data_IF_914474766781
#
_entry.id   IF_914474766781
#
_cell.length_a   1.000
_cell.length_b   1.000
_cell.length_c   1.000
_cell.angle_alpha   90.00
_cell.angle_beta   90.00
_cell.angle_gamma   90.00
#
_symmetry.space_group_name_H-M   'P 1'
#
loop_
_entity.id
_entity.type
_entity.pdbx_description
1 polymer ?
#
# COMPACT_ATOMS: atom_id res chain seq x y z
N UNK A 1 -6.75 -1.83 -6.36
CA UNK A 1 -7.92 -1.35 -5.75
C UNK A 1 -8.78 -0.41 -6.94
N UNK A 2 -8.44 1.08 -7.49
CA UNK A 2 -9.08 1.40 -8.72
C UNK A 2 -9.80 0.24 -9.60
N UNK A 3 -9.33 -0.66 -9.85
CA UNK A 3 -9.96 -1.48 -11.31
C UNK A 3 -11.17 -2.49 -10.37
N UNK A 4 -10.98 -2.82 -8.97
CA UNK A 4 -12.09 -3.29 -8.56
C UNK A 4 -13.48 -2.35 -8.19
N UNK A 5 -13.30 -1.02 -7.72
CA UNK A 5 -13.97 -0.10 -7.72
C UNK A 5 -14.67 0.20 -9.15
N UNK A 6 -13.74 -0.17 -10.11
CA UNK A 6 -14.28 0.02 -11.57
C UNK A 6 -15.40 -0.96 -12.03
N UNK A 7 -15.16 -2.43 -11.30
CA UNK A 7 -15.65 -3.62 -11.70
C UNK A 7 -16.58 -3.93 -10.83
N UNK A 8 -16.90 -3.30 -8.86
CA UNK A 8 -17.62 -3.96 -8.55
C UNK A 8 -18.04 -2.74 -8.06
N UNK A 9 -18.12 -1.56 -8.31
CA UNK A 9 -18.16 -0.21 -7.83
C UNK A 9 -18.04 0.33 -6.19
N UNK A 10 -18.59 0.70 -5.52
CA UNK A 10 -18.32 1.33 -4.06
C UNK A 10 -18.07 -0.25 -2.92
N UNK A 11 -18.58 -0.80 -3.68
CA UNK A 11 -18.43 -2.74 -2.57
C UNK A 11 -16.56 -2.78 -2.65
N UNK A 12 -16.17 -2.47 -3.83
CA UNK A 12 -14.28 -2.57 -3.71
C UNK A 12 -14.33 -1.72 -3.12
N UNK A 13 -14.39 -0.87 -2.34
CA UNK A 13 -13.85 -0.05 -1.24
C UNK A 13 -13.67 -0.75 -0.13
N UNK A 14 -14.67 -1.71 0.60
CA UNK A 14 -14.90 -2.42 1.90
C UNK A 14 -13.99 -3.24 2.16
N UNK A 15 -12.67 -3.49 1.77
CA UNK A 15 -11.80 -4.16 1.81
C UNK A 15 -10.62 -3.06 2.29
N UNK A 16 -10.39 -2.23 2.17
CA UNK A 16 -9.73 -0.44 2.56
C UNK A 16 -10.73 -0.28 3.61
N UNK A 17 -11.95 -0.01 3.47
CA UNK A 17 -12.50 0.85 5.03
C UNK A 17 -12.54 -0.13 6.43
N UNK A 18 -12.80 -1.28 6.28
CA UNK A 18 -12.49 -2.68 7.06
C UNK A 18 -10.79 -2.58 8.10
N UNK A 19 -10.47 -2.63 6.88
CA UNK A 19 -8.66 -2.58 7.14
C UNK A 19 -8.07 -1.56 7.81
N UNK A 20 -8.81 0.06 7.24
CA UNK A 20 -8.89 1.25 8.31
C UNK A 20 -9.23 1.45 9.08
N UNK A 21 -10.56 0.65 9.73
CA UNK A 21 -10.92 0.97 11.01
C UNK A 21 -10.30 -0.12 11.71
N UNK A 22 -9.95 -0.86 11.24
CA UNK A 22 -9.09 -2.27 12.18
C UNK A 22 -7.66 -1.59 13.00
N UNK A 23 -6.99 -0.77 11.54
CA UNK A 23 -5.53 -0.04 11.94
C UNK A 23 -6.17 1.41 13.01
N UNK A 24 -6.81 1.91 12.85
CA UNK A 24 -7.64 3.11 13.83
C UNK A 24 -7.44 2.26 15.33
N UNK A 25 -8.25 1.45 15.51
CA UNK A 25 -8.52 0.77 16.71
C UNK A 25 -7.10 -0.33 17.28
N UNK A 26 -6.58 0.04 16.60
CA UNK A 26 -5.27 -0.73 16.68
C UNK A 26 -4.19 0.44 17.29
N UNK A 27 -4.77 1.57 16.25
CA UNK A 27 -3.85 2.92 16.83
C UNK A 27 -4.36 3.38 18.17
N UNK A 28 -5.54 3.63 18.19
CA UNK A 28 -6.25 4.04 19.52
C UNK A 28 -5.77 3.13 20.56
N UNK A 29 -6.11 1.69 20.52
CA UNK A 29 -5.96 1.24 22.11
C UNK A 29 -4.36 0.56 22.00
N UNK A 30 -3.61 -0.20 21.37
CA UNK A 30 -2.40 -0.78 21.22
C UNK A 30 -1.33 -0.16 20.89
N UNK A 31 -0.85 1.15 20.07
CA UNK A 31 0.02 1.36 19.65
C UNK A 31 0.93 2.13 21.05
N UNK A 32 -0.01 2.48 22.28
CA UNK A 32 0.44 2.97 23.27
C UNK A 32 1.24 1.59 23.95
N UNK A 33 0.24 0.52 24.22
CA UNK A 33 1.23 -1.07 24.55
C UNK A 33 2.39 -0.89 23.80
N UNK A 34 2.45 -0.81 22.24
CA UNK A 34 3.90 -1.36 21.71
C UNK A 34 4.92 -0.65 21.73
N UNK A 35 4.45 0.81 22.16
CA UNK A 35 5.59 1.65 21.93
C UNK A 35 6.11 1.73 22.96
N UNK A 36 5.46 1.47 24.62
CA UNK A 36 6.05 0.96 25.63
C UNK A 36 6.92 -0.35 25.92
N UNK A 37 6.80 -1.27 25.39
CA UNK A 37 7.52 -2.57 25.27
C UNK A 37 9.11 -2.04 24.84
N UNK A 38 9.36 -0.98 23.95
CA UNK A 38 10.40 -0.46 23.93
C UNK A 38 11.72 -2.00 22.26
N UNK A 39 10.75 -2.64 22.00
CA UNK A 39 10.92 -3.09 21.11
C UNK A 39 11.30 -2.58 19.91
N UNK A 40 11.83 -2.92 18.84
CA UNK A 40 12.50 -2.51 17.74
C UNK A 40 11.21 -3.29 16.67
N UNK A 41 11.03 -4.42 16.99
CA UNK A 41 10.08 -5.37 15.79
C UNK A 41 9.18 -6.08 16.39
N UNK A 42 8.09 -6.52 15.50
CA UNK A 42 6.85 -7.21 16.04
C UNK A 42 7.57 -8.69 16.42
N UNK A 43 8.74 -9.26 15.68
CA UNK A 43 8.59 -10.36 16.28
C UNK A 43 9.70 -10.54 17.34
N UNK A 44 10.17 -9.69 17.92
CA UNK A 44 10.83 -9.37 19.14
C UNK A 44 9.81 -9.71 19.74
N UNK A 45 8.74 -8.52 20.07
CA UNK A 45 7.49 -8.44 21.01
C UNK A 45 6.96 -10.17 21.10
N UNK A 46 6.87 -10.64 19.64
CA UNK A 46 6.34 -12.15 20.33
C UNK A 46 7.55 -12.97 20.82
N UNK A 47 8.64 -13.21 20.64
CA UNK A 47 10.02 -13.34 21.02
C UNK A 47 9.82 -13.10 22.38
N UNK A 48 9.70 -12.15 22.90
CA UNK A 48 9.41 -11.50 24.52
C UNK A 48 8.35 -12.54 25.14
N UNK A 49 7.18 -12.08 24.88
CA UNK A 49 6.29 -12.69 25.33
C UNK A 49 6.02 -14.53 25.07
N UNK A 50 6.68 -14.62 23.95
CA UNK A 50 6.16 -16.37 24.10
C UNK A 50 8.24 -16.94 24.50
N UNK A 51 8.87 -17.20 23.30
CA UNK A 51 9.88 -17.24 23.46
C UNK A 51 10.95 -17.62 21.51
N UNK A 52 12.06 -17.50 21.86
CA UNK A 52 12.70 -17.37 20.96
C UNK A 52 12.38 -18.35 19.56
N UNK A 53 11.89 -19.53 19.93
CA UNK A 53 11.27 -20.73 18.32
C UNK A 53 10.42 -19.50 17.83
N UNK A 54 9.12 -19.61 18.95
CA UNK A 54 7.96 -19.05 17.96
C UNK A 54 8.47 -17.26 17.58
N UNK A 55 9.06 -16.56 17.69
CA UNK A 55 10.07 -15.53 17.43
C UNK A 55 10.80 -15.43 16.21
N UNK A 56 11.58 -16.19 15.81
CA UNK A 56 11.72 -16.92 14.43
C UNK A 56 10.62 -17.48 13.80
N UNK A 57 9.79 -18.39 14.16
CA UNK A 57 8.87 -18.79 13.25
C UNK A 57 8.14 -17.30 12.73
N UNK A 58 7.77 -16.38 13.78
CA UNK A 58 7.27 -14.94 13.21
C UNK A 58 7.75 -14.53 12.01
N UNK A 59 9.14 -14.13 12.86
CA UNK A 59 10.28 -13.27 11.80
C UNK A 59 10.09 -14.05 10.16
N UNK A 60 9.95 -15.67 10.37
CA UNK A 60 9.95 -16.36 8.88
C UNK A 60 8.82 -16.06 7.75
N UNK A 61 7.06 -15.97 8.88
CA UNK A 61 6.17 -15.55 8.19
C UNK A 61 6.09 -14.18 7.82
N UNK A 62 6.24 -13.36 8.54
CA UNK A 62 6.63 -11.90 8.53
C UNK A 62 7.16 -11.55 7.02
N UNK A 63 8.57 -11.91 6.81
CA UNK A 63 9.24 -12.17 5.30
C UNK A 63 8.85 -12.85 4.20
N UNK A 64 8.38 -14.19 4.38
CA UNK A 64 7.26 -14.57 3.35
C UNK A 64 5.95 -13.59 2.46
N UNK A 65 5.29 -12.83 3.79
CA UNK A 65 4.23 -12.70 3.48
C UNK A 65 4.57 -11.13 3.18
N UNK A 66 5.41 -10.44 3.66
CA UNK A 66 5.80 -9.27 2.31
C UNK A 66 6.42 -9.49 1.32
N UNK A 67 7.48 -10.31 1.42
CA UNK A 67 7.76 -10.40 0.06
C UNK A 67 6.52 -11.08 -1.38
N UNK A 68 5.31 -11.64 -0.90
CA UNK A 68 4.52 -11.61 -1.88
C UNK A 68 3.86 -10.06 -1.63
N UNK A 69 3.38 -9.32 -1.06
CA UNK A 69 3.04 -8.01 -1.03
C UNK A 69 3.64 -7.07 -2.26
N UNK A 70 5.10 -7.11 -1.45
CA UNK A 70 5.83 -6.55 -3.01
C UNK A 70 6.29 -7.25 -4.13
N UNK A 71 6.02 -7.98 -4.52
CA UNK A 71 5.72 -8.77 -5.40
C UNK A 71 4.57 -8.18 -5.81
N UNK A 72 3.27 -8.21 -5.91
CA UNK A 72 1.79 -7.66 -6.07
C UNK A 72 2.52 -5.86 -6.32
N UNK A 73 2.99 -5.50 -5.60
CA UNK A 73 3.20 -3.72 -6.21
C UNK A 73 3.90 -3.99 -7.00
N UNK A 74 5.07 -4.96 -7.19
CA UNK A 74 5.65 -4.45 -8.77
C UNK A 74 5.19 -5.12 -10.01
N UNK A 75 4.11 -5.74 -9.91
CA UNK A 75 3.16 -6.12 -10.90
C UNK A 75 2.43 -5.17 -11.09
N UNK A 76 1.84 -4.36 -10.19
CA UNK A 76 0.96 -3.39 -10.29
C UNK A 76 1.57 -1.97 -10.89
N UNK A 77 3.00 -2.10 -10.42
CA UNK A 77 3.34 -0.85 -10.83
C UNK A 77 3.80 -1.29 -12.73
N UNK A 78 4.46 -2.15 -12.91
CA UNK A 78 4.78 -2.99 -14.36
C UNK A 78 3.45 -2.68 -15.03
N UNK A 79 2.61 -3.20 -14.69
CA UNK A 79 0.84 -3.01 -15.51
C UNK A 79 0.85 -1.29 -15.65
N UNK A 80 0.74 -0.60 -14.50
CA UNK A 80 0.71 1.43 -14.77
C UNK A 80 1.70 1.69 -15.56
N UNK A 81 2.80 1.37 -15.75
CA UNK A 81 3.72 1.83 -16.22
C UNK A 81 3.78 1.46 -18.13
N UNK A 82 2.88 0.82 -18.07
CA UNK A 82 2.94 -0.03 -19.54
C UNK A 82 2.02 0.81 -20.27
N UNK A 83 1.00 1.36 -19.59
CA UNK A 83 0.30 2.08 -20.59
C UNK A 83 1.03 3.24 -21.28
N UNK A 84 1.99 3.72 -21.03
CA UNK A 84 2.73 4.48 -22.13
C UNK A 84 3.16 3.93 -23.31
N UNK A 85 3.00 2.72 -23.31
CA UNK A 85 3.28 1.88 -24.76
C UNK A 85 5.00 1.89 -25.42
N UNK A 86 6.12 2.58 -24.08
CA UNK A 86 7.10 2.22 -24.31
C UNK A 86 7.92 1.01 -24.12
N UNK A 87 7.52 0.19 -23.28
CA UNK A 87 7.90 -1.15 -23.10
C UNK A 87 7.14 -1.99 -22.74
N UNK A 88 6.93 -3.33 -22.76
CA UNK A 88 6.76 -4.73 -22.32
C UNK A 88 6.82 -4.34 -20.47
N UNK A 89 5.30 -4.74 -19.89
CA UNK A 89 5.03 -4.81 -18.51
C UNK A 89 6.55 -5.75 -17.93
N UNK A 90 6.75 -7.02 -17.98
CA UNK A 90 8.17 -7.23 -17.47
C UNK A 90 9.20 -6.47 -17.81
N UNK A 91 9.31 -5.47 -18.51
CA UNK A 91 10.76 -4.74 -19.00
C UNK A 91 9.93 -3.91 -17.50
N UNK A 92 9.13 -2.91 -17.14
CA UNK A 92 8.95 -2.07 -16.28
C UNK A 92 9.08 -2.73 -15.03
N UNK A 93 8.35 -3.80 -14.84
CA UNK A 93 8.39 -4.90 -13.66
C UNK A 93 10.46 -4.94 -13.45
N UNK A 94 11.62 -5.66 -13.90
CA UNK A 94 12.39 -5.28 -13.94
C UNK A 94 13.02 -3.80 -14.07
N UNK A 95 12.62 -2.91 -14.21
CA UNK A 95 13.20 -1.70 -14.46
C UNK A 95 12.65 -0.78 -12.34
N UNK A 96 11.51 -1.07 -12.60
CA UNK A 96 11.30 -1.01 -10.81
C UNK A 96 11.48 -1.31 -9.83
N UNK A 97 11.84 -2.92 -10.29
CA UNK A 97 12.23 -3.85 -9.12
C UNK A 97 14.09 -2.99 -9.24
N UNK A 98 14.64 -3.09 -9.75
CA UNK A 98 16.23 -2.77 -9.80
C UNK A 98 16.03 -1.01 -8.75
N UNK A 99 15.60 -0.04 -9.55
CA UNK A 99 15.36 1.02 -8.82
C UNK A 99 14.77 1.11 -7.28
N UNK A 100 14.08 0.05 -6.77
CA UNK A 100 13.29 0.10 -5.62
C UNK A 100 14.45 -0.75 -4.80
N UNK A 101 15.11 -1.91 -4.79
CA UNK A 101 15.77 -2.18 -4.32
C UNK A 101 17.39 -1.47 -4.31
N UNK A 102 17.83 -0.89 -5.18
CA UNK A 102 18.76 0.02 -5.12
C UNK A 102 18.65 1.30 -4.14
N UNK A 103 17.58 1.44 -4.37
CA UNK A 103 17.26 3.27 -2.88
C UNK A 103 16.82 2.07 -1.64
N UNK A 104 16.56 1.28 -1.76
CA UNK A 104 15.99 0.74 -0.42
C UNK A 104 17.05 0.34 0.41
N UNK A 105 18.43 -0.47 -0.29
CA UNK A 105 19.81 -0.90 0.05
C UNK A 105 20.67 0.52 0.63
N UNK A 106 20.41 1.25 -0.10
CA UNK A 106 21.51 2.62 -0.06
C UNK A 106 20.84 3.82 0.62
N UNK A 107 19.23 3.79 1.26
CA UNK A 107 18.53 4.96 1.83
C UNK A 107 18.48 4.45 3.41
N UNK A 108 18.58 2.95 3.74
CA UNK A 108 17.87 2.37 5.04
C UNK A 108 16.96 2.94 5.49
N UNK A 109 16.17 2.06 6.47
CA UNK A 109 14.59 2.41 6.79
C UNK A 109 14.15 4.27 6.99
N UNK A 110 15.53 4.82 7.65
CA UNK A 110 15.12 6.58 7.70
C UNK A 110 15.62 6.92 6.62
N UNK A 111 15.96 6.92 5.48
CA UNK A 111 15.67 7.67 4.41
C UNK A 111 14.58 6.95 3.47
N UNK A 112 13.80 5.96 3.99
CA UNK A 112 12.60 5.27 3.42
C UNK A 112 11.23 5.83 4.38
N UNK A 113 11.59 6.13 5.03
CA UNK A 113 10.28 7.41 6.22
C UNK A 113 10.27 8.89 5.73
N UNK A 114 11.27 9.05 5.25
CA UNK A 114 11.36 10.69 4.94
C UNK A 114 10.60 10.69 3.42
N UNK A 115 11.61 9.61 2.42
CA UNK A 115 10.68 9.74 1.20
C UNK A 115 8.82 9.64 1.39
N UNK A 116 8.59 8.48 1.98
CA UNK A 116 7.38 7.78 2.37
C UNK A 116 6.44 9.24 2.66
N UNK A 117 6.58 10.17 3.76
CA UNK A 117 6.13 11.34 3.91
C UNK A 117 5.64 12.30 2.47
N UNK A 118 6.61 12.50 1.59
CA UNK A 118 6.62 13.21 0.59
C UNK A 118 5.87 12.33 -0.71
N UNK A 119 6.00 10.57 -0.88
CA UNK A 119 5.38 10.12 -1.45
C UNK A 119 3.52 9.97 -1.12
N UNK A 120 3.43 10.34 0.06
CA UNK A 120 2.13 10.87 0.44
C UNK A 120 1.09 11.82 0.22
N UNK A 121 2.09 12.66 0.39
CA UNK A 121 1.42 14.45 -0.59
C UNK A 121 1.37 14.08 -1.72
N UNK A 122 1.98 13.36 -2.55
CA UNK A 122 1.94 13.46 -3.93
C UNK A 122 0.63 12.48 -4.61
N UNK A 123 0.85 11.31 -3.49
CA UNK A 123 -0.36 10.56 -3.86
C UNK A 123 -1.64 10.59 -3.73
N UNK A 124 -1.86 12.20 -2.48
CA UNK A 124 -3.17 12.77 -1.94
C UNK A 124 -3.71 13.86 -2.97
N UNK A 125 -2.54 14.53 -3.80
CA UNK A 125 -2.51 15.57 -4.70
C UNK A 125 -3.19 14.72 -5.98
N UNK A 126 -2.06 13.57 -6.22
CA UNK A 126 -2.98 12.62 -7.77
C UNK A 126 -4.18 12.08 -7.72
N UNK A 127 -4.72 11.84 -6.36
CA UNK A 127 -6.31 11.20 -6.58
C UNK A 127 -7.23 12.40 -6.46
N UNK A 128 -6.86 13.58 -6.08
CA UNK A 128 -7.58 14.70 -5.45
C UNK A 128 -7.95 14.99 -7.51
N UNK A 129 -6.84 15.60 -7.86
CA UNK A 129 -6.41 16.23 -9.05
C UNK A 129 -7.14 15.06 -10.10
N UNK A 130 -7.14 13.83 -9.88
CA UNK A 130 -7.65 12.88 -10.94
C UNK A 130 -9.36 13.02 -10.95
N UNK A 131 -9.63 12.79 -9.50
CA UNK A 131 -11.08 13.30 -9.50
C UNK A 131 -11.76 14.11 -9.60
N UNK A 132 -11.26 15.65 -10.00
CA UNK A 132 -11.69 16.63 -10.12
C UNK A 132 -11.31 16.40 -12.05
N UNK A 133 -10.75 16.37 -12.41
CA UNK A 133 -10.39 15.93 -13.58
C UNK A 133 -11.63 15.05 -14.62
N UNK A 134 -11.86 13.76 -13.54
CA UNK A 134 -12.80 13.07 -13.84
C UNK A 134 -14.31 13.38 -14.09
N UNK A 135 -14.56 13.89 -12.71
CA UNK A 135 -15.73 14.70 -12.13
C UNK A 135 -16.37 15.88 -13.11
N UNK A 136 -15.26 16.83 -13.53
CA UNK A 136 -15.57 17.72 -14.77
C UNK A 136 -15.99 17.06 -16.15
N UNK A 137 -15.41 16.04 -16.61
CA UNK A 137 -15.37 15.39 -17.69
C UNK A 137 -17.19 14.20 -17.62
N UNK A 138 -17.26 14.01 -16.44
CA UNK A 138 -18.75 13.47 -16.10
C UNK A 138 -19.71 14.42 -16.06
N UNK A 139 -19.85 15.52 -16.20
CA UNK A 139 -20.63 16.38 -16.13
C UNK A 139 -20.89 16.60 -14.36
N UNK A 140 -20.01 16.08 -13.66
CA UNK A 140 -20.86 15.83 -11.97
C UNK A 140 -21.71 15.48 -11.81
N UNK A 141 -22.39 15.44 -10.39
CA UNK A 141 -23.00 14.66 -9.65
C UNK A 141 -24.08 13.99 -10.81
N UNK A 142 -24.30 14.70 -11.18
CA UNK A 142 -25.87 14.42 -12.36
C UNK A 142 -25.58 13.53 -13.33
N UNK A 143 -24.19 13.78 -14.09
CA UNK A 143 -24.10 12.49 -14.88
C UNK A 143 -23.39 11.42 -14.29
N UNK A 144 -22.60 11.54 -13.20
CA UNK A 144 -22.08 10.49 -12.75
C UNK A 144 -23.16 9.74 -11.91
N UNK A 145 -24.49 10.11 -11.86
CA UNK A 145 -25.51 9.30 -11.19
C UNK A 145 -26.23 8.52 -12.42
N UNK A 146 -26.68 9.20 -13.48
CA UNK A 146 -26.90 8.96 -14.49
C UNK A 146 -25.84 8.02 -15.34
N UNK A 147 -25.30 7.71 -14.82
CA UNK A 147 -23.72 7.07 -15.97
C UNK A 147 -23.88 5.53 -15.09
N UNK A 148 -24.46 5.35 -13.18
CA UNK A 148 -23.87 4.54 -12.60
C UNK A 148 -25.63 3.77 -12.91
N UNK A 149 -25.77 2.07 -12.92
CA UNK A 149 -26.69 1.16 -12.76
C UNK A 149 -27.51 1.19 -11.33
N UNK A 150 -29.01 1.61 -11.58
CA UNK A 150 -29.39 1.41 -10.41
C UNK A 150 -29.28 0.75 -9.22
#
# INVERSE_FOLDING_TARGET
MAGLGFGQGLTGAWWLLVGAIGLLILGCFFARKARVAALYTLPELVERQYNRRVGLAASILIVISWTGVVAGQIVAAGKVLSILGIASVTSWMIIFTVVFVSYAILGGQYSIIRTDVFQAAILFAGIFAALALVFSQVGGLAGLRASLPP
#
